data_IF_088816959642
#
_entry.id   IF_088816959642
#
_cell.length_a   1.000
_cell.length_b   1.000
_cell.length_c   1.000
_cell.angle_alpha   90.00
_cell.angle_beta   90.00
_cell.angle_gamma   90.00
#
_symmetry.space_group_name_H-M   'P 1'
#
loop_
_entity.id
_entity.type
_entity.pdbx_description
1 polymer ?
#
# COMPACT_ATOMS: atom_id res chain seq x y z
N UNK A 1 5.53 19.26 11.35
CA UNK A 1 5.43 18.62 9.83
C UNK A 1 4.45 19.00 9.66
N UNK A 2 4.56 19.70 8.38
CA UNK A 2 4.22 19.63 7.00
C UNK A 2 3.17 19.08 6.54
N UNK A 3 1.64 19.25 6.37
CA UNK A 3 0.81 18.28 5.57
C UNK A 3 0.89 18.95 4.35
N UNK A 4 1.15 17.26 3.68
CA UNK A 4 0.88 16.79 2.29
C UNK A 4 -0.20 16.25 1.21
N UNK A 5 -0.61 16.25 0.43
CA UNK A 5 -1.39 15.75 -0.15
C UNK A 5 -0.99 13.98 -0.66
N UNK A 6 -1.85 13.17 0.23
CA UNK A 6 -2.18 11.89 -0.42
C UNK A 6 -2.01 11.53 -2.02
N UNK A 7 -0.46 11.11 -2.49
CA UNK A 7 -1.27 10.60 -3.57
C UNK A 7 -2.43 9.32 -4.05
N UNK A 8 -2.86 8.86 -3.14
CA UNK A 8 -3.81 7.68 -3.21
C UNK A 8 -5.24 8.15 -3.55
N UNK A 9 -5.37 9.17 -2.01
CA UNK A 9 -6.90 9.18 -2.31
C UNK A 9 -7.06 11.45 -2.22
N UNK A 10 -5.92 11.52 -2.42
CA UNK A 10 -6.01 13.34 -2.79
C UNK A 10 -6.05 14.10 -1.27
N UNK A 11 -6.27 13.57 0.55
CA UNK A 11 -6.11 14.21 1.35
C UNK A 11 -5.13 15.00 1.47
N UNK A 12 -5.59 16.16 2.18
CA UNK A 12 -3.93 16.96 2.15
C UNK A 12 -4.28 16.20 3.99
N UNK A 13 -2.90 15.70 4.49
CA UNK A 13 -2.94 15.08 5.90
C UNK A 13 -0.65 14.72 5.70
N UNK A 14 -0.49 14.47 6.96
CA UNK A 14 0.48 13.59 7.27
C UNK A 14 1.06 12.41 6.62
N UNK A 15 1.57 12.34 5.85
CA UNK A 15 2.04 11.11 5.12
C UNK A 15 3.28 10.60 5.99
N UNK A 16 3.21 9.27 5.78
CA UNK A 16 4.56 8.47 5.96
C UNK A 16 5.04 7.26 5.43
N UNK A 17 5.95 6.94 5.04
CA UNK A 17 6.53 5.70 4.42
C UNK A 17 5.96 4.60 5.25
N UNK A 18 5.36 3.94 4.82
CA UNK A 18 4.94 2.43 5.09
C UNK A 18 4.96 1.24 4.31
N UNK A 19 5.09 0.24 5.26
CA UNK A 19 6.14 -0.80 5.07
C UNK A 19 4.88 -2.24 4.74
N UNK A 20 5.03 -2.69 3.50
CA UNK A 20 4.03 -4.11 3.04
C UNK A 20 5.12 -4.79 3.23
N UNK A 21 4.72 -6.22 3.38
CA UNK A 21 5.60 -7.34 2.72
C UNK A 21 5.11 -7.14 0.96
N UNK A 22 6.48 -8.15 0.24
CA UNK A 22 6.18 -8.28 -1.05
C UNK A 22 4.58 -8.65 -1.75
N UNK A 23 4.73 -9.73 -0.48
CA UNK A 23 3.75 -10.45 -0.67
C UNK A 23 2.00 -9.98 -1.17
N UNK A 24 2.21 -9.06 0.43
CA UNK A 24 1.33 -8.07 0.45
C UNK A 24 1.18 -6.73 -0.78
N UNK A 25 1.97 -6.62 -0.92
CA UNK A 25 2.25 -6.08 -1.94
C UNK A 25 1.89 -6.16 -3.63
N UNK A 26 2.31 -7.29 -3.66
CA UNK A 26 1.64 -7.91 -4.80
C UNK A 26 0.04 -8.24 -5.00
N UNK A 27 -0.34 -8.82 -3.95
CA UNK A 27 -1.59 -8.68 -3.69
C UNK A 27 -2.82 -7.70 -3.77
N UNK A 28 -2.01 -6.53 -3.34
CA UNK A 28 -2.82 -5.65 -3.51
C UNK A 28 -2.52 -5.02 -4.60
N UNK A 29 -1.55 -5.32 -5.52
CA UNK A 29 -1.39 -4.50 -6.86
C UNK A 29 -2.69 -5.50 -7.22
N UNK A 30 -2.21 -6.78 -8.28
CA UNK A 30 -2.94 -7.86 -8.26
C UNK A 30 -4.75 -7.60 -8.12
N UNK A 31 -5.15 -7.12 -6.94
CA UNK A 31 -6.08 -6.78 -6.96
C UNK A 31 -6.82 -5.01 -7.20
N UNK A 32 -5.73 -4.31 -7.44
CA UNK A 32 -5.75 -2.85 -7.85
C UNK A 32 -6.35 -2.20 -6.86
N UNK A 33 -6.11 -2.56 -5.42
CA UNK A 33 -6.35 -1.56 -4.20
C UNK A 33 -4.95 -0.87 -4.19
N UNK A 34 -3.82 -0.69 -4.92
CA UNK A 34 -3.10 -0.30 -4.80
C UNK A 34 -2.07 -0.01 -6.24
N UNK A 35 -1.94 1.06 -6.71
CA UNK A 35 -0.93 1.20 -7.60
C UNK A 35 0.45 0.95 -7.62
N UNK A 36 0.98 0.49 -8.78
CA UNK A 36 2.32 -0.17 -8.50
C UNK A 36 3.51 0.96 -8.32
N UNK A 37 3.04 2.47 -8.90
CA UNK A 37 3.48 3.74 -9.16
C UNK A 37 3.73 4.02 -7.45
N UNK A 38 2.73 3.70 -7.08
CA UNK A 38 2.37 4.22 -5.18
C UNK A 38 3.00 3.10 -4.38
N UNK A 39 4.12 2.59 -4.21
CA UNK A 39 4.80 1.68 -3.83
C UNK A 39 6.19 2.24 -2.87
N UNK A 40 6.23 2.28 -2.01
CA UNK A 40 7.15 3.18 -1.28
C UNK A 40 6.97 4.51 -1.34
N UNK A 41 5.41 4.95 -1.83
CA UNK A 41 5.66 6.38 -1.90
C UNK A 41 4.64 6.30 -0.66
N UNK A 42 4.77 8.09 -0.21
CA UNK A 42 4.75 8.31 1.31
C UNK A 42 3.03 8.11 1.36
N UNK A 43 2.15 7.44 1.83
CA UNK A 43 0.62 7.59 1.92
C UNK A 43 0.33 8.21 3.84
N UNK A 44 -1.54 8.45 3.49
CA UNK A 44 -1.76 9.00 4.71
C UNK A 44 -2.31 7.58 5.71
N UNK A 45 -1.89 8.05 7.12
CA UNK A 45 -2.97 6.89 7.69
C UNK A 45 -4.04 6.07 7.36
N UNK A 46 -5.32 6.94 7.01
CA UNK A 46 -6.62 6.47 6.48
C UNK A 46 -6.20 5.25 5.36
N UNK A 47 -5.76 5.81 4.45
CA UNK A 47 -4.83 4.89 2.93
C UNK A 47 -4.43 2.98 3.95
N UNK A 48 -3.03 3.77 4.75
CA UNK A 48 -2.77 2.45 5.10
C UNK A 48 -3.55 1.85 5.92
N UNK A 49 -4.46 2.03 6.52
CA UNK A 49 -5.57 1.23 7.42
C UNK A 49 -6.63 0.51 6.75
N UNK A 50 -7.32 1.27 5.20
CA UNK A 50 -7.99 0.65 4.87
C UNK A 50 -7.22 -0.53 3.77
N UNK A 51 -5.92 -0.45 3.31
CA UNK A 51 -4.91 -1.52 2.36
C UNK A 51 -4.99 -2.54 3.50
N UNK A 52 -4.49 -2.30 4.83
CA UNK A 52 -4.31 -3.00 5.97
C UNK A 52 -5.60 -3.70 5.85
N UNK A 53 -6.73 -3.60 6.49
CA UNK A 53 -7.60 -3.87 6.47
C UNK A 53 -8.35 -5.09 5.18
N UNK A 54 -8.38 -4.52 4.05
CA UNK A 54 -8.48 -5.27 2.59
C UNK A 54 -7.95 -6.37 2.65
N UNK A 55 -5.94 -6.11 3.48
CA UNK A 55 -5.12 -7.35 3.43
C UNK A 55 -5.79 -8.58 4.32
N UNK A 56 -6.56 -7.84 5.89
CA UNK A 56 -6.67 -8.97 6.95
C UNK A 56 -7.79 -9.77 6.54
N UNK A 57 -8.78 -9.12 6.00
CA UNK A 57 -10.17 -9.60 5.62
C UNK A 57 -9.62 -10.56 4.19
N UNK A 58 -8.66 -10.47 3.32
CA UNK A 58 -8.41 -12.12 2.37
C UNK A 58 -7.07 -12.96 2.67
N UNK A 59 -6.87 -12.52 4.16
CA UNK A 59 -5.65 -12.92 4.09
C UNK A 59 -5.20 -14.68 3.85
N UNK A 60 -6.35 -15.03 3.55
CA UNK A 60 -6.31 -16.56 2.98
C UNK A 60 -5.98 -16.25 1.39
N UNK A 61 -6.56 -15.25 0.70
CA UNK A 61 -6.03 -15.61 -0.63
C UNK A 61 -4.38 -14.52 -1.07
N UNK A 62 -4.46 -13.82 0.23
CA UNK A 62 -3.16 -12.89 -0.12
C UNK A 62 -1.95 -14.48 -0.17
N UNK A 63 -1.78 -15.41 0.95
CA UNK A 63 -1.45 -16.83 0.52
C UNK A 63 -1.15 -17.31 -0.37
N UNK A 64 -2.18 -17.05 -1.40
CA UNK A 64 -2.16 -17.71 -3.26
C UNK A 64 -1.48 -16.70 -3.64
N UNK A 65 -1.48 -15.39 -3.64
CA UNK A 65 -0.63 -14.54 -4.20
C UNK A 65 1.43 -15.12 -4.44
N UNK A 66 1.46 -15.15 -5.26
CA UNK A 66 2.96 -15.53 -5.61
C UNK A 66 3.33 -13.97 -5.43
N UNK A 67 5.02 -13.65 -4.48
CA UNK A 67 5.39 -12.51 -3.97
C UNK A 67 6.34 -12.04 -5.25
N UNK A 68 6.03 -10.90 -5.26
CA UNK A 68 6.82 -10.17 -6.63
C UNK A 68 7.93 -9.17 -5.94
N UNK A 69 9.09 -9.59 -7.01
CA UNK A 69 10.31 -8.22 -6.12
C UNK A 69 9.40 -6.66 -6.72
N UNK A 70 8.80 -6.15 -5.97
CA UNK A 70 8.87 -4.12 -6.55
C UNK A 70 10.59 -4.10 -6.95
N UNK A 71 10.46 -2.65 -7.79
CA UNK A 71 11.70 -2.27 -7.35
C UNK A 71 11.82 -1.27 -6.96
N UNK A 72 12.12 -0.81 -5.44
CA UNK A 72 12.22 -0.38 -4.20
C UNK A 72 13.08 1.02 -4.46
N UNK A 73 12.94 1.62 -5.07
CA UNK A 73 13.97 2.99 -5.05
C UNK A 73 14.69 2.99 -3.67
N UNK A 74 15.83 2.44 -3.28
CA UNK A 74 16.72 2.53 -1.56
C UNK A 74 16.99 3.98 -1.69
#
# INVERSE_FOLDING_TARGET
>A
MKSQECPRCSNTTRLAKRTFSDQALAALVVWKDLSEKLIDEPICEDCYEELRDVLIERIEDVKAVEPRQFNRAS
#
